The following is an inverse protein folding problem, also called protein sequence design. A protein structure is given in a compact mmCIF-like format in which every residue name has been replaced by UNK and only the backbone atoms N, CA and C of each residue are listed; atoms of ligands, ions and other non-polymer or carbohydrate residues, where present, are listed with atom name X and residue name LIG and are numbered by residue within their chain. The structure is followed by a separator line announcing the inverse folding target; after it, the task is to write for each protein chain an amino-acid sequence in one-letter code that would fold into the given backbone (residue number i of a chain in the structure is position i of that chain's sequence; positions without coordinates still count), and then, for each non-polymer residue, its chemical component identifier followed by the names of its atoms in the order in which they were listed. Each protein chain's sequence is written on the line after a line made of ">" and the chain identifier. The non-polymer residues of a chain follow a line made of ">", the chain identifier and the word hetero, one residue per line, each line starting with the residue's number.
data_IF_782566665593
#
_entry.id   IF_782566665593
#
_cell.length_a   1.000
_cell.length_b   1.000
_cell.length_c   1.000
_cell.angle_alpha   90.00
_cell.angle_beta   90.00
_cell.angle_gamma   90.00
#
_symmetry.space_group_name_H-M   'P 1'
#
loop_
_entity.id
_entity.type
_entity.pdbx_description
1 polymer ?
#
# COMPACT_ATOMS: atom_id res chain seq x y z
N UNK A 1 9.78 4.92 22.27
CA UNK A 1 9.42 3.83 21.45
C UNK A 1 11.12 3.23 20.97
N UNK A 2 11.19 2.07 21.19
CA UNK A 2 12.51 1.27 20.73
C UNK A 2 12.41 0.02 19.99
N UNK A 3 12.41 0.30 18.66
CA UNK A 3 12.10 -0.80 17.71
C UNK A 3 13.47 -2.15 17.98
N UNK A 4 12.70 -3.31 18.67
CA UNK A 4 13.39 -3.86 18.81
C UNK A 4 14.59 -4.82 17.74
N UNK A 5 15.58 -5.40 18.16
CA UNK A 5 16.13 -6.10 17.34
C UNK A 5 15.66 -7.21 16.78
N UNK A 6 15.69 -8.19 15.78
CA UNK A 6 16.04 -9.34 15.42
C UNK A 6 15.39 -10.04 14.45
N UNK A 7 15.42 -10.81 13.56
CA UNK A 7 15.02 -11.77 12.63
C UNK A 7 13.96 -12.03 12.00
N UNK A 8 12.75 -11.60 12.83
CA UNK A 8 11.44 -11.31 12.96
C UNK A 8 10.77 -10.31 12.00
N UNK A 9 10.23 -10.26 10.92
CA UNK A 9 9.43 -9.17 10.48
C UNK A 9 8.27 -9.14 11.05
N UNK A 10 8.19 -8.31 11.86
CA UNK A 10 7.00 -7.83 12.86
C UNK A 10 5.77 -7.00 12.13
N UNK A 11 4.34 -8.05 11.75
CA UNK A 11 3.39 -7.28 11.83
C UNK A 11 3.04 -6.29 12.51
N UNK A 12 3.32 -4.73 12.57
CA UNK A 12 2.68 -4.39 13.66
C UNK A 12 1.41 -3.56 12.97
N UNK A 13 0.36 -4.58 13.59
CA UNK A 13 -0.56 -3.73 13.72
C UNK A 13 -1.06 -3.05 14.44
N UNK A 14 -1.37 -1.27 13.65
CA UNK A 14 -1.19 -0.24 14.29
C UNK A 14 -2.95 0.06 14.74
N UNK A 15 -3.71 -0.64 14.13
CA UNK A 15 -5.47 0.12 13.89
C UNK A 15 -5.70 0.07 15.32
N UNK A 16 -5.52 -1.24 17.08
CA UNK A 16 -6.48 -1.18 17.85
C UNK A 16 -5.47 -0.12 19.04
N UNK A 17 -3.95 0.02 19.06
CA UNK A 17 -3.77 0.98 20.22
C UNK A 17 -3.88 2.11 20.09
N UNK A 18 -3.35 3.32 18.25
CA UNK A 18 -4.30 4.49 17.82
C UNK A 18 -5.20 4.88 17.13
N UNK A 19 -6.51 4.03 16.78
CA UNK A 19 -7.87 4.54 17.05
C UNK A 19 -8.65 4.76 18.18
N UNK A 20 -8.13 4.55 19.43
CA UNK A 20 -8.78 4.76 20.39
C UNK A 20 -8.03 6.67 21.02
N UNK A 21 -7.52 7.18 20.86
CA UNK A 21 -6.69 8.66 20.48
C UNK A 21 -7.19 9.47 19.39
N UNK A 22 -7.84 10.13 19.26
CA UNK A 22 -8.57 10.94 19.43
C UNK A 22 -7.45 11.93 18.36
N UNK A 23 -7.38 11.77 17.33
CA UNK A 23 -5.93 12.73 17.05
C UNK A 23 -6.20 13.11 14.93
N UNK A 24 -7.78 13.62 14.99
CA UNK A 24 -8.55 13.92 14.22
C UNK A 24 -7.37 14.99 14.05
N UNK A 25 -6.41 15.13 12.86
CA UNK A 25 -5.63 16.44 12.05
C UNK A 25 -7.17 16.91 11.26
N UNK A 26 -6.63 18.21 11.56
CA UNK A 26 -7.70 19.29 10.55
C UNK A 26 -7.35 19.34 9.17
N UNK A 27 -7.92 18.64 8.05
CA UNK A 27 -7.32 18.80 6.23
C UNK A 27 -8.60 17.37 5.97
N UNK A 28 -8.52 17.32 4.43
CA UNK A 28 -9.05 16.09 3.66
C UNK A 28 -9.17 15.00 4.95
N UNK A 29 -10.15 14.05 5.04
CA UNK A 29 -10.13 12.62 5.71
C UNK A 29 -9.06 11.96 5.67
N UNK A 30 -8.11 11.67 6.58
CA UNK A 30 -7.23 11.30 7.09
C UNK A 30 -6.79 9.79 6.23
N UNK A 31 -5.88 10.05 5.28
CA UNK A 31 -5.16 8.74 4.60
C UNK A 31 -4.62 8.19 5.58
N UNK A 32 -5.50 6.65 5.42
CA UNK A 32 -5.01 5.54 6.43
C UNK A 32 -4.17 4.76 5.92
N UNK A 33 -2.75 4.62 6.35
CA UNK A 33 -2.12 3.61 6.45
C UNK A 33 -1.81 2.17 6.93
N UNK A 34 -1.69 0.99 6.56
CA UNK A 34 -1.06 -0.01 7.46
C UNK A 34 -0.08 -0.58 6.66
N UNK A 35 0.96 -0.55 7.66
CA UNK A 35 2.48 -1.50 7.22
C UNK A 35 2.32 -3.02 7.03
N UNK A 36 2.15 -3.30 6.27
CA UNK A 36 2.10 -4.96 5.59
C UNK A 36 3.60 -5.49 5.86
N UNK A 37 4.92 -4.44 5.37
CA UNK A 37 6.02 -5.93 5.76
C UNK A 37 6.98 -4.47 5.79
N UNK A 38 8.04 -5.14 6.80
CA UNK A 38 9.26 -4.60 7.17
C UNK A 38 10.35 -5.55 6.76
N UNK A 39 11.31 -4.83 6.41
CA UNK A 39 12.77 -5.59 6.14
C UNK A 39 13.77 -4.91 6.72
N UNK A 40 15.11 -5.69 6.64
CA UNK A 40 16.18 -4.87 6.67
C UNK A 40 17.15 -5.55 5.83
N UNK A 41 17.90 -5.36 5.04
CA UNK A 41 18.63 -6.00 4.09
C UNK A 41 19.95 -4.66 3.99
N UNK A 42 21.27 -5.28 3.55
CA UNK A 42 22.47 -4.88 2.74
C UNK A 42 22.52 -3.06 3.11
N UNK A 43 22.35 -2.90 4.58
CA UNK A 43 21.92 -1.80 5.57
C UNK A 43 21.06 -0.47 4.87
N UNK A 44 19.80 -1.26 4.38
CA UNK A 44 18.62 0.16 4.26
C UNK A 44 17.03 -1.08 4.78
N UNK A 45 16.31 -0.32 5.07
CA UNK A 45 15.17 -0.63 5.43
C UNK A 45 14.04 -0.57 4.28
N UNK A 46 13.59 -1.61 4.49
CA UNK A 46 12.05 -1.49 3.60
C UNK A 46 10.63 -1.94 4.21
N UNK A 47 10.03 -1.14 3.68
CA UNK A 47 8.92 -0.78 4.43
C UNK A 47 8.04 -0.75 2.45
N UNK A 48 6.64 -2.00 3.20
CA UNK A 48 5.36 -1.80 2.33
C UNK A 48 4.18 -1.06 2.89
N UNK A 49 3.25 -0.74 2.91
CA UNK A 49 2.42 0.17 3.37
C UNK A 49 1.06 -0.21 2.59
N UNK A 50 -0.01 -0.72 2.78
CA UNK A 50 -1.37 0.03 1.98
C UNK A 50 -1.90 1.21 2.49
N UNK A 51 -2.11 1.81 1.54
CA UNK A 51 -2.41 3.33 1.68
C UNK A 51 -4.07 3.41 1.18
N UNK A 52 -5.30 3.79 2.15
CA UNK A 52 -6.79 4.12 1.70
C UNK A 52 -6.58 5.66 1.63
N UNK A 53 -7.23 6.12 0.78
CA UNK A 53 -7.35 7.54 0.65
C UNK A 53 -9.17 7.89 0.67
N UNK A 54 -9.65 9.05 1.01
CA UNK A 54 -10.52 9.54 0.02
C UNK A 54 -10.80 10.57 -0.63
N UNK A 55 -11.64 10.10 -2.00
CA UNK A 55 -11.36 10.91 -2.70
C UNK A 55 -11.43 12.47 -2.49
N UNK A 56 -10.98 13.50 -2.47
CA UNK A 56 -11.12 14.62 -2.11
C UNK A 56 -12.23 15.29 -3.27
N UNK A 57 -12.93 14.74 -4.07
CA UNK A 57 -14.07 15.45 -4.50
C UNK A 57 -14.98 15.17 -3.70
N UNK A 58 -15.74 16.10 -2.90
CA UNK A 58 -16.54 16.57 -1.91
C UNK A 58 -18.27 16.69 -2.53
N UNK A 59 -18.59 16.92 -3.88
CA UNK A 59 -19.98 15.99 -4.50
C UNK A 59 -20.36 14.54 -4.94
N UNK A 60 -21.31 14.56 -4.00
CA UNK A 60 -22.14 13.47 -4.49
C UNK A 60 -22.26 13.13 -5.96
N UNK A 61 -22.58 13.83 -6.27
CA UNK A 61 -22.99 13.53 -7.83
C UNK A 61 -22.22 13.63 -9.16
N UNK A 62 -20.56 14.03 -8.58
CA UNK A 62 -19.11 12.96 -9.14
C UNK A 62 -18.96 11.66 -9.55
N UNK A 63 -18.70 11.00 -10.51
CA UNK A 63 -18.76 9.73 -10.57
C UNK A 63 -18.45 8.95 -10.08
N UNK A 64 -16.75 9.85 -9.05
CA UNK A 64 -15.71 9.13 -7.99
C UNK A 64 -15.62 9.91 -6.81
N UNK A 65 -17.31 10.72 -6.74
CA UNK A 65 -17.53 11.33 -5.22
C UNK A 65 -17.34 10.44 -4.36
N UNK A 66 -17.03 10.52 -3.35
CA UNK A 66 -16.44 9.70 -1.65
C UNK A 66 -15.72 8.28 -2.00
N UNK A 67 -15.01 7.94 -3.83
CA UNK A 67 -14.32 6.93 -3.31
C UNK A 67 -13.49 6.86 -2.34
N UNK A 68 -13.09 5.76 -2.33
CA UNK A 68 -11.56 5.54 -1.01
C UNK A 68 -10.96 4.60 -1.62
N UNK A 69 -10.06 5.13 -2.73
CA UNK A 69 -8.74 4.55 -3.42
C UNK A 69 -8.21 4.04 -2.88
N UNK A 70 -7.16 2.60 -3.01
CA UNK A 70 -6.63 2.03 -2.48
C UNK A 70 -5.22 1.95 -3.03
N UNK A 71 -3.61 1.90 -2.63
CA UNK A 71 -2.72 1.80 -2.84
C UNK A 71 -1.71 0.86 -2.26
N UNK A 72 -0.69 0.22 -2.78
CA UNK A 72 0.82 0.03 -2.14
C UNK A 72 1.97 0.56 -2.40
N UNK A 73 2.08 1.42 -1.55
CA UNK A 73 3.95 2.12 -1.33
C UNK A 73 4.81 1.25 -1.03
N UNK A 74 5.88 0.87 -1.72
CA UNK A 74 7.26 0.48 -1.47
C UNK A 74 8.16 1.92 -1.07
N UNK A 75 8.93 1.23 0.04
CA UNK A 75 9.47 2.05 0.58
C UNK A 75 10.73 1.64 0.95
N UNK A 76 12.44 2.08 0.18
CA UNK A 76 13.57 1.71 0.31
C UNK A 76 14.30 3.06 1.05
N UNK A 77 14.56 2.73 2.63
CA UNK A 77 15.78 3.72 2.84
C UNK A 77 16.75 3.36 3.69
N UNK A 78 17.71 4.45 3.74
CA UNK A 78 18.65 4.15 4.76
C UNK A 78 18.51 4.27 6.31
N UNK A 79 19.03 3.71 7.39
CA UNK A 79 18.21 3.61 9.00
C UNK A 79 18.30 5.36 9.03
N UNK A 80 19.18 5.94 8.45
CA UNK A 80 18.99 7.41 8.91
C UNK A 80 17.70 8.29 8.70
N UNK A 81 17.00 7.35 7.45
CA UNK A 81 16.09 8.30 6.87
C UNK A 81 16.44 9.23 5.76
N UNK A 82 17.71 9.09 5.41
CA UNK A 82 18.15 10.35 4.58
C UNK A 82 18.23 9.72 3.06
N UNK A 83 18.31 8.84 2.69
CA UNK A 83 17.98 8.53 1.40
C UNK A 83 16.74 7.41 1.28
N UNK A 84 15.86 7.92 0.18
CA UNK A 84 14.56 6.50 -0.30
C UNK A 84 14.10 6.92 -1.49
N UNK A 85 13.98 5.50 -1.84
CA UNK A 85 13.54 5.51 -2.72
C UNK A 85 11.94 5.32 -2.69
N UNK A 86 11.15 5.37 -3.71
CA UNK A 86 9.91 4.76 -3.09
C UNK A 86 9.24 4.56 -4.77
N UNK A 87 8.04 3.20 -4.06
CA UNK A 87 7.38 2.68 -5.59
C UNK A 87 6.08 3.47 -5.43
N UNK A 88 4.94 3.22 -6.23
CA UNK A 88 3.56 2.98 -5.88
C UNK A 88 2.73 2.68 -7.29
N UNK A 89 1.79 1.65 -6.35
CA UNK A 89 0.63 1.36 -7.65
C UNK A 89 -0.53 1.73 -6.72
N UNK A 90 -1.56 1.79 -7.50
CA UNK A 90 -3.07 2.01 -7.40
C UNK A 90 -3.54 0.98 -7.40
N UNK A 91 -4.66 0.32 -6.73
CA UNK A 91 -5.17 -0.92 -7.39
C UNK A 91 -6.40 -1.14 -6.73
N UNK A 92 -6.69 -0.18 -6.17
CA UNK A 92 -8.95 0.05 -6.22
C UNK A 92 -8.76 1.49 -6.66
N UNK A 93 -9.60 1.71 -7.50
CA UNK A 93 -9.76 3.52 -7.76
C UNK A 93 -11.02 3.55 -9.04
N UNK A 94 -11.85 4.21 -8.76
CA UNK A 94 -13.22 4.80 -9.44
C UNK A 94 -12.30 5.01 -11.09
N UNK A 95 -11.48 5.97 -10.31
CA UNK A 95 -10.98 6.99 -11.87
C UNK A 95 -10.14 6.08 -12.98
N UNK A 96 -9.44 5.00 -12.23
CA UNK A 96 -9.24 4.26 -13.39
C UNK A 96 -9.99 2.55 -14.10
N UNK A 97 -11.08 2.47 -12.83
CA UNK A 97 -12.36 1.50 -13.29
C UNK A 97 -11.55 0.58 -12.28
N UNK A 98 -11.39 0.39 -11.30
CA UNK A 98 -10.57 -0.74 -11.16
C UNK A 98 -11.02 -1.28 -9.38
N UNK A 99 -12.40 -1.63 -9.19
CA UNK A 99 -13.48 -1.96 -8.37
C UNK A 99 -13.53 -3.42 -7.93
N UNK A 100 -12.70 -4.57 -8.54
CA UNK A 100 -12.49 -5.86 -8.28
C UNK A 100 -11.18 -6.28 -8.04
N UNK A 101 -10.58 -5.66 -6.99
CA UNK A 101 -9.29 -6.24 -6.86
C UNK A 101 -9.39 -7.58 -6.00
N UNK A 102 -8.34 -8.23 -5.88
CA UNK A 102 -7.98 -9.49 -5.01
C UNK A 102 -6.71 -9.47 -4.50
N UNK A 103 -6.81 -9.07 -2.94
CA UNK A 103 -5.28 -9.00 -2.09
C UNK A 103 -5.63 -10.15 -1.42
N UNK A 104 -4.20 -10.55 -1.71
CA UNK A 104 -3.65 -12.21 -1.27
C UNK A 104 -2.30 -11.88 -0.35
N UNK A 105 -2.71 -11.74 1.34
CA UNK A 105 -1.28 -11.28 1.87
C UNK A 105 -0.82 -12.67 2.78
N UNK A 106 0.21 -12.94 2.86
CA UNK A 106 1.16 -13.93 3.19
C UNK A 106 1.97 -14.07 4.42
N UNK A 107 2.58 -14.69 4.87
CA UNK A 107 3.89 -13.88 6.08
C UNK A 107 4.82 -13.68 5.33
N UNK A 108 5.02 -13.58 4.06
CA UNK A 108 6.44 -13.56 3.84
C UNK A 108 6.19 -12.49 2.39
N UNK A 109 5.09 -12.46 1.85
CA UNK A 109 4.30 -11.37 0.17
C UNK A 109 3.31 -11.57 -0.30
N UNK A 110 2.84 -10.52 -0.37
CA UNK A 110 1.95 -9.79 -1.62
C UNK A 110 1.56 -10.17 -2.78
N UNK A 111 0.09 -10.61 -3.04
CA UNK A 111 -0.02 -10.48 -4.47
C UNK A 111 -1.79 -9.90 -4.38
N UNK A 112 -1.67 -8.99 -5.83
CA UNK A 112 -3.15 -7.94 -6.13
C UNK A 112 -3.36 -7.89 -7.51
N UNK A 113 -4.48 -8.59 -7.63
CA UNK A 113 -4.88 -8.53 -8.87
C UNK A 113 -6.10 -7.61 -8.69
N UNK A 114 -6.24 -7.19 -9.82
CA UNK A 114 -6.50 -5.40 -10.15
C UNK A 114 -6.83 -5.40 -11.81
N UNK A 115 -7.42 -4.32 -12.03
CA UNK A 115 -8.03 -3.90 -13.46
C UNK A 115 -9.14 -3.69 -13.25
N UNK A 116 -9.50 -3.25 -15.12
CA UNK A 116 -10.86 -3.33 -15.56
C UNK A 116 -11.32 -4.14 -16.22
N UNK A 117 -12.40 -4.08 -17.18
CA UNK A 117 -12.86 -4.33 -18.52
C UNK A 117 -11.55 -4.92 -19.64
N UNK A 118 -10.67 -3.71 -19.91
CA UNK A 118 -9.73 -3.74 -20.74
C UNK A 118 -8.48 -4.05 -20.41
N UNK A 119 -8.47 -4.13 -19.28
CA UNK A 119 -6.98 -4.43 -18.71
C UNK A 119 -6.88 -5.21 -17.47
N UNK A 120 -5.95 -6.29 -17.25
CA UNK A 120 -5.93 -7.09 -16.38
C UNK A 120 -4.35 -7.23 -15.79
N UNK A 121 -4.17 -6.67 -14.64
CA UNK A 121 -3.04 -6.25 -13.61
C UNK A 121 -2.58 -7.36 -12.67
N UNK A 122 -1.43 -7.88 -12.21
CA UNK A 122 -1.06 -8.26 -10.90
C UNK A 122 0.41 -7.61 -10.26
N UNK A 123 -0.07 -7.26 -9.28
CA UNK A 123 1.01 -6.82 -8.51
C UNK A 123 1.76 -7.96 -7.38
N UNK A 124 2.63 -8.13 -7.71
CA UNK A 124 3.41 -8.84 -6.72
C UNK A 124 4.99 -8.08 -5.80
N UNK A 125 4.83 -8.58 -4.48
CA UNK A 125 6.02 -8.24 -3.89
C UNK A 125 6.64 -9.29 -3.03
N UNK A 126 7.82 -9.88 -2.54
CA UNK A 126 8.38 -10.93 -1.46
C UNK A 126 9.16 -9.93 -0.72
N UNK A 127 8.59 -10.40 0.20
CA UNK A 127 9.76 -9.51 1.28
C UNK A 127 11.24 -10.35 1.79
N UNK A 128 11.24 -11.94 1.26
CA UNK A 128 12.46 -12.28 1.37
C UNK A 128 13.58 -11.64 0.18
N UNK A 129 13.14 -10.94 -0.56
CA UNK A 129 13.58 -10.24 -1.79
C UNK A 129 13.40 -8.62 -1.82
N UNK A 130 13.61 -8.20 -0.63
CA UNK A 130 12.88 -6.55 -0.72
C UNK A 130 12.78 -5.31 -1.50
N UNK A 131 14.85 -5.59 -1.84
CA UNK A 131 15.10 -4.65 -3.06
C UNK A 131 14.55 -5.13 -4.20
N UNK A 132 14.09 -5.85 -4.66
CA UNK A 132 13.64 -6.03 -5.83
C UNK A 132 11.80 -5.11 -5.86
N UNK A 133 11.25 -4.69 -5.15
CA UNK A 133 10.00 -3.63 -5.09
C UNK A 133 9.12 -4.29 -5.37
N UNK A 134 7.75 -3.46 -6.18
CA UNK A 134 6.90 -3.94 -6.38
C UNK A 134 7.01 -4.17 -7.48
N UNK A 135 6.43 -5.72 -8.47
CA UNK A 135 6.64 -6.31 -9.77
C UNK A 135 4.94 -6.38 -10.08
N UNK A 136 5.04 -5.20 -11.52
CA UNK A 136 3.11 -5.35 -11.86
C UNK A 136 3.71 -5.69 -13.08
N UNK A 137 2.70 -6.97 -13.58
CA UNK A 137 2.37 -7.09 -14.74
C UNK A 137 1.14 -6.66 -15.18
N UNK A 138 0.75 -6.32 -16.03
CA UNK A 138 -0.18 -5.33 -17.20
C UNK A 138 -0.44 -6.32 -18.35
N UNK A 139 -1.29 -6.73 -18.67
CA UNK A 139 -2.18 -7.74 -19.47
C UNK A 139 -3.44 -7.19 -20.21
N UNK A 140 -3.43 -6.46 -21.60
CA UNK A 140 -4.96 -6.12 -22.04
C UNK A 140 -5.59 -8.15 -22.24
N UNK A 141 -7.16 -7.17 -21.68
CA UNK A 141 -7.99 -8.72 -21.95
C UNK A 141 -8.02 -8.82 -23.24
N UNK A 142 -8.14 -9.99 -23.83
CA UNK A 142 -8.11 -10.35 -25.01
C UNK A 142 -9.88 -10.78 -25.23
N UNK A 143 -10.69 -9.71 -25.93
CA UNK A 143 -12.21 -10.45 -26.41
C UNK A 143 -12.00 -11.27 -27.47
#
# INVERSE_FOLDING_TARGET
>A
MRLINGRHSAVVDLDDALLSTTGTMPGDPPHRFRVLFTAQKDGFLYLVANVQSHSPISDPRAPCGGDAPRGILWIRTDPGLAKREFQSEIYESCSYNYYDSKVKVTKTGLTINYGSAREQNALFYDNSTPELGLLVSKKPVKN
#
